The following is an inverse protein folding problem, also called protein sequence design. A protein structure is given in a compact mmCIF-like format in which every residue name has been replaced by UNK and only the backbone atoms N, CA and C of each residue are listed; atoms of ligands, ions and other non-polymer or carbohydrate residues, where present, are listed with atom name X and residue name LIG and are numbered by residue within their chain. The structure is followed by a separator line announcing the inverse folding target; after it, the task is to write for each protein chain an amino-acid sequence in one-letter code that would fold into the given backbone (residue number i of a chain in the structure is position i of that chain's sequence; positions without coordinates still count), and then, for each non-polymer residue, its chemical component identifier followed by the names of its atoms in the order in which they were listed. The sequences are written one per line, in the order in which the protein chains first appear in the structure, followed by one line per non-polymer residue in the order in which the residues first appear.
data_IF_944754452258
#
_entry.id   IF_944754452258
#
_cell.length_a   1.000
_cell.length_b   1.000
_cell.length_c   1.000
_cell.angle_alpha   90.00
_cell.angle_beta   90.00
_cell.angle_gamma   90.00
#
_symmetry.space_group_name_H-M   'P 1'
#
loop_
_entity.id
_entity.type
_entity.pdbx_description
1 polymer ?
#
# COMPACT_ATOMS: atom_id res chain seq x y z
N UNK A 1 -3.85 -9.49 18.91
CA UNK A 1 -3.39 -10.04 17.50
C UNK A 1 -4.46 -11.27 17.48
N UNK A 2 -5.12 -10.46 16.23
CA UNK A 2 -6.21 -11.81 15.64
C UNK A 2 -5.24 -13.35 15.84
N UNK A 3 -5.53 -14.67 15.88
CA UNK A 3 -5.08 -15.82 16.12
C UNK A 3 -5.69 -16.44 14.53
N UNK A 4 -5.02 -17.01 14.18
CA UNK A 4 -5.49 -18.15 12.54
C UNK A 4 -6.81 -18.46 12.50
N UNK A 5 -6.87 -19.08 13.82
CA UNK A 5 -8.27 -19.58 13.91
C UNK A 5 -9.09 -18.03 13.34
N UNK A 6 -8.93 -17.18 13.63
CA UNK A 6 -10.25 -15.65 13.87
C UNK A 6 -9.67 -15.63 12.10
N UNK A 7 -8.99 -15.14 11.57
CA UNK A 7 -8.32 -14.98 10.16
C UNK A 7 -9.27 -16.29 9.36
N UNK A 8 -9.53 -17.42 9.58
CA UNK A 8 -10.18 -18.40 9.21
C UNK A 8 -11.85 -18.24 8.94
N UNK A 9 -12.31 -17.24 9.84
CA UNK A 9 -13.67 -17.01 10.09
C UNK A 9 -14.03 -15.59 9.48
N UNK A 10 -13.28 -15.01 8.81
CA UNK A 10 -13.53 -13.50 8.22
C UNK A 10 -13.09 -14.09 6.65
N UNK A 11 -14.33 -13.46 5.44
CA UNK A 11 -14.02 -13.46 3.98
C UNK A 11 -13.15 -12.54 3.53
N UNK A 12 -13.51 -11.20 4.01
CA UNK A 12 -12.53 -10.24 3.72
C UNK A 12 -11.47 -9.91 5.04
N UNK A 13 -10.00 -9.40 4.45
CA UNK A 13 -8.77 -9.21 5.74
C UNK A 13 -8.34 -7.93 4.93
N UNK A 14 -8.33 -7.25 5.78
CA UNK A 14 -7.10 -5.61 5.16
C UNK A 14 -5.89 -6.38 5.93
N UNK A 15 -4.78 -6.00 5.29
CA UNK A 15 -3.40 -6.36 5.59
C UNK A 15 -2.61 -4.53 5.61
N UNK A 16 -2.30 -3.74 6.67
CA UNK A 16 -1.40 -2.83 6.73
C UNK A 16 -0.30 -3.21 6.96
N UNK A 17 0.68 -2.16 6.08
CA UNK A 17 1.98 -2.49 5.72
C UNK A 17 2.86 -1.15 6.36
N UNK A 18 3.35 -0.93 7.18
CA UNK A 18 3.71 0.00 7.46
C UNK A 18 5.23 0.19 7.05
N UNK A 19 5.79 1.62 6.88
CA UNK A 19 6.89 1.68 6.21
C UNK A 19 7.92 1.27 6.95
N UNK A 20 8.12 0.88 8.24
CA UNK A 20 9.36 -0.01 8.14
C UNK A 20 9.40 -1.28 8.35
N UNK A 21 8.48 -1.56 7.71
CA UNK A 21 8.31 -3.24 7.27
C UNK A 21 8.57 -3.55 5.79
N UNK A 22 8.19 -2.75 4.80
CA UNK A 22 8.44 -2.71 3.48
C UNK A 22 10.00 -1.48 2.77
N UNK A 23 9.96 -1.06 3.84
CA UNK A 23 11.20 -0.15 3.75
C UNK A 23 12.89 -0.52 4.34
N UNK A 24 14.26 -0.88 4.02
CA UNK A 24 14.90 -1.13 4.76
C UNK A 24 15.94 0.22 5.63
N UNK A 25 16.53 0.02 6.19
CA UNK A 25 17.47 1.20 6.73
C UNK A 25 18.48 1.93 5.82
N UNK A 26 18.63 1.39 4.37
CA UNK A 26 19.42 1.81 3.51
C UNK A 26 18.01 2.78 2.82
N UNK A 27 16.71 2.52 2.68
CA UNK A 27 15.61 3.25 2.17
C UNK A 27 15.38 2.53 0.61
N UNK A 28 15.76 1.39 0.78
CA UNK A 28 15.38 0.31 -0.16
C UNK A 28 14.47 -0.55 0.13
N UNK A 29 13.26 -0.85 -0.62
CA UNK A 29 12.63 -2.66 -0.22
C UNK A 29 13.53 -3.55 0.25
N UNK A 30 12.06 -4.03 0.78
CA UNK A 30 12.71 -5.54 1.43
C UNK A 30 12.23 -6.75 0.74
N UNK A 31 12.69 -6.70 -0.25
CA UNK A 31 12.77 -7.82 -1.57
C UNK A 31 12.23 -9.32 -0.98
N UNK A 32 13.00 -10.03 0.26
CA UNK A 32 12.56 -11.25 0.52
C UNK A 32 11.33 -11.10 1.28
N UNK A 33 11.27 -10.20 3.08
CA UNK A 33 10.08 -10.28 3.22
C UNK A 33 8.61 -9.65 2.28
N UNK A 34 8.56 -8.82 1.37
CA UNK A 34 7.88 -8.68 0.56
C UNK A 34 7.25 -10.31 -0.83
N UNK A 35 8.42 -10.95 -0.84
CA UNK A 35 7.82 -12.43 -1.51
C UNK A 35 7.33 -13.13 -0.46
N UNK A 36 7.98 -12.93 0.74
CA UNK A 36 7.09 -13.77 1.53
C UNK A 36 5.66 -13.35 2.01
N UNK A 37 5.38 -12.17 2.22
CA UNK A 37 4.22 -11.55 2.26
C UNK A 37 3.25 -11.57 1.35
N UNK A 38 3.69 -11.95 -0.14
CA UNK A 38 3.49 -12.20 -1.65
C UNK A 38 2.40 -13.90 -1.23
N UNK A 39 3.46 -14.60 -0.99
CA UNK A 39 3.47 -16.09 -0.38
C UNK A 39 1.89 -16.38 0.55
N UNK A 40 2.19 -15.81 1.41
CA UNK A 40 0.92 -15.95 2.79
C UNK A 40 -0.13 -15.10 1.98
N UNK A 41 -0.13 -13.98 0.95
CA UNK A 41 -1.29 -13.48 0.44
C UNK A 41 -1.72 -14.65 -0.46
N UNK A 42 -1.22 -15.10 -1.46
CA UNK A 42 -1.55 -16.38 -2.52
C UNK A 42 -2.29 -17.23 -1.82
N UNK A 43 -1.41 -18.15 -0.54
CA UNK A 43 -2.60 -19.06 0.54
C UNK A 43 -3.63 -18.31 0.89
N UNK A 44 -3.82 -17.30 1.19
CA UNK A 44 -5.39 -16.56 1.74
C UNK A 44 -6.25 -16.66 0.63
N UNK A 45 -6.02 -16.01 -0.74
CA UNK A 45 -6.86 -16.20 -1.51
C UNK A 45 -6.88 -17.51 -2.49
N UNK A 46 -6.46 -18.99 -2.45
CA UNK A 46 -6.34 -20.17 -2.80
C UNK A 46 -7.55 -20.44 -1.76
N UNK A 47 -7.37 -20.12 -0.62
CA UNK A 47 -8.59 -19.52 0.56
C UNK A 47 -9.96 -19.21 0.09
N UNK A 48 -10.07 -18.92 -1.00
CA UNK A 48 -11.30 -18.10 -1.54
C UNK A 48 -11.34 -16.59 -0.74
N UNK A 49 -10.14 -15.78 0.14
CA UNK A 49 -10.02 -14.53 0.98
C UNK A 49 -10.36 -13.64 -0.13
N UNK A 50 -10.56 -12.44 0.29
CA UNK A 50 -10.51 -10.89 -0.20
C UNK A 50 -9.50 -10.64 0.74
N UNK A 51 -8.95 -10.11 -0.36
CA UNK A 51 -7.64 -9.29 0.44
C UNK A 51 -7.28 -7.67 -0.01
N UNK A 52 -7.19 -7.22 1.05
CA UNK A 52 -7.12 -5.28 0.45
C UNK A 52 -5.66 -5.10 1.48
N UNK A 53 -4.55 -4.80 0.61
CA UNK A 53 -3.54 -4.04 1.25
C UNK A 53 -3.83 -2.64 1.14
N UNK A 54 -3.32 -2.08 2.49
CA UNK A 54 -3.08 -0.09 2.93
C UNK A 54 -1.60 -0.70 2.98
N UNK A 55 -0.41 0.21 2.65
CA UNK A 55 0.50 1.08 2.60
C UNK A 55 0.75 1.85 2.59
N UNK A 56 2.39 2.10 2.93
CA UNK A 56 2.79 3.61 3.44
C UNK A 56 4.62 3.14 2.92
N UNK A 57 5.01 4.03 3.01
CA UNK A 57 6.76 4.50 2.68
C UNK A 57 7.16 5.06 1.37
N UNK A 58 6.17 5.65 0.31
CA UNK A 58 6.62 6.42 -0.44
C UNK A 58 7.50 7.35 -0.05
N UNK A 59 7.59 8.56 0.70
CA UNK A 59 8.58 9.17 1.29
C UNK A 59 9.44 8.41 1.45
N UNK A 60 9.93 7.36 2.36
CA UNK A 60 10.75 6.81 2.25
C UNK A 60 11.84 6.26 1.16
N UNK A 61 11.01 5.73 0.22
CA UNK A 61 11.54 5.18 -1.04
C UNK A 61 12.24 6.45 -1.90
N UNK A 62 11.16 7.64 -1.62
CA UNK A 62 11.88 8.67 -2.50
C UNK A 62 13.11 9.40 -1.88
N UNK A 63 13.01 9.29 -1.09
CA UNK A 63 14.34 10.00 -0.07
C UNK A 63 15.41 9.71 -0.51
N UNK A 64 15.82 8.23 -0.10
CA UNK A 64 16.69 7.23 -0.90
C UNK A 64 16.94 8.07 -2.34
N UNK A 65 16.03 7.66 -3.16
CA UNK A 65 16.07 8.19 -4.78
C UNK A 65 16.48 9.48 -4.93
N UNK A 66 16.00 10.39 -4.55
CA UNK A 66 16.33 11.88 -4.11
C UNK A 66 17.57 12.20 -3.38
N UNK A 67 18.49 11.37 -3.41
CA UNK A 67 19.65 11.07 -2.09
C UNK A 67 19.36 12.37 -0.78
N UNK A 68 18.62 12.13 -0.31
CA UNK A 68 17.80 13.02 0.70
C UNK A 68 18.49 12.36 1.87
N UNK A 69 19.00 13.00 3.19
CA UNK A 69 19.24 12.55 4.55
C UNK A 69 17.54 11.33 5.08
N UNK A 70 17.93 10.47 5.69
CA UNK A 70 16.65 10.01 6.41
C UNK A 70 15.98 10.48 7.14
N UNK A 71 16.77 11.43 8.36
CA UNK A 71 16.03 11.96 9.08
C UNK A 71 15.77 13.69 8.77
N UNK A 72 15.58 14.19 7.83
CA UNK A 72 15.66 15.25 7.05
C UNK A 72 14.25 15.82 7.40
N UNK A 73 13.84 16.50 8.02
CA UNK A 73 12.25 17.35 7.98
C UNK A 73 12.42 17.98 6.54
N UNK A 74 10.98 17.72 5.63
CA UNK A 74 11.09 17.76 4.23
C UNK A 74 9.89 19.19 4.80
N UNK A 75 9.85 19.89 4.01
CA UNK A 75 8.60 21.15 3.98
C UNK A 75 7.86 20.51 3.01
N UNK A 76 6.48 20.95 3.20
CA UNK A 76 5.44 20.50 2.52
C UNK A 76 5.49 19.97 0.96
N UNK A 77 5.94 20.78 0.03
CA UNK A 77 6.16 20.87 -1.46
C UNK A 77 7.30 19.74 -1.64
N UNK A 78 8.27 19.59 -1.00
CA UNK A 78 9.29 18.38 -1.04
C UNK A 78 8.90 17.28 -0.81
N UNK A 79 8.13 17.20 0.61
CA UNK A 79 7.87 16.14 0.86
C UNK A 79 6.62 15.62 0.01
N UNK A 80 6.04 16.56 -0.97
CA UNK A 80 4.43 15.82 -1.76
C UNK A 80 5.49 15.31 -2.72
N UNK A 81 6.38 16.09 -3.39
CA UNK A 81 7.16 15.82 -4.33
C UNK A 81 8.07 14.47 -4.19
N UNK A 82 8.63 14.48 -2.93
CA UNK A 82 9.35 13.20 -2.26
C UNK A 82 8.56 11.82 -2.52
N UNK A 83 7.09 12.36 -2.54
CA UNK A 83 6.17 10.94 -1.87
C UNK A 83 5.82 10.59 -3.57
N UNK A 84 5.94 11.79 -4.61
CA UNK A 84 5.18 11.50 -5.95
C UNK A 84 6.34 10.15 -6.49
N UNK A 85 7.69 10.48 -5.95
CA UNK A 85 8.85 9.96 -6.67
C UNK A 85 8.76 8.55 -6.03
N UNK A 86 8.86 8.33 -5.06
CA UNK A 86 9.10 6.89 -3.98
C UNK A 86 7.32 6.36 -4.27
N UNK A 87 6.23 6.84 -4.58
CA UNK A 87 5.82 5.76 -4.93
C UNK A 87 5.43 5.06 -6.17
N UNK A 88 6.04 5.53 -7.36
CA UNK A 88 6.33 4.72 -8.67
C UNK A 88 7.47 3.34 -7.87
N UNK A 89 7.87 3.85 -7.26
CA UNK A 89 9.38 2.81 -6.97
C UNK A 89 7.98 1.72 -5.63
N UNK A 90 7.34 1.89 -5.04
CA UNK A 90 6.43 1.24 -4.15
C UNK A 90 6.22 0.11 -4.63
N UNK A 91 4.90 0.82 -5.74
CA UNK A 91 3.73 0.73 -6.30
C UNK A 91 4.81 -0.76 -7.43
N UNK A 92 5.96 -0.17 -8.29
CA UNK A 92 6.39 -1.07 -9.30
C UNK A 92 7.41 -2.17 -8.88
N UNK A 93 7.78 -2.27 -7.61
CA UNK A 93 8.20 -3.80 -6.30
C UNK A 93 7.24 -4.31 -5.83
N UNK A 94 6.02 -3.87 -5.67
CA UNK A 94 4.69 -4.66 -5.03
C UNK A 94 4.09 -5.55 -6.58
N UNK A 95 4.03 -4.58 -7.42
CA UNK A 95 3.05 -5.18 -8.54
C UNK A 95 4.09 -6.68 -8.95
N UNK A 96 5.67 -6.38 -9.66
CA UNK A 96 6.81 -7.33 -9.87
C UNK A 96 6.37 -8.53 -8.99
N UNK A 97 5.98 -8.38 -7.20
CA UNK A 97 6.41 -9.50 -6.74
C UNK A 97 5.11 -9.92 -6.58
N UNK A 98 3.94 -9.59 -7.03
CA UNK A 98 2.46 -10.28 -6.76
C UNK A 98 2.41 -10.97 -8.83
N UNK A 99 2.85 -10.18 -9.58
CA UNK A 99 2.79 -10.57 -10.72
C UNK A 99 3.87 -12.30 -10.92
N UNK A 100 4.84 -12.10 -10.23
CA UNK A 100 5.49 -13.99 -9.65
C UNK A 100 4.36 -14.65 -9.49
N UNK A 101 3.06 -14.72 -9.08
CA UNK A 101 2.48 -15.59 -8.21
C UNK A 101 0.93 -15.03 -9.36
N UNK A 102 1.29 -14.86 -10.41
CA UNK A 102 0.07 -14.64 -11.43
C UNK A 102 -1.30 -13.67 -10.81
N UNK A 103 -0.78 -13.14 -9.84
CA UNK A 103 -1.87 -12.25 -8.77
C UNK A 103 -1.65 -10.35 -9.85
N UNK A 104 -3.16 -10.10 -9.70
CA UNK A 104 -3.25 -8.97 -10.01
C UNK A 104 -3.60 -8.03 -9.57
N UNK A 105 -2.65 -6.72 -8.99
CA UNK A 105 -3.23 -5.88 -8.43
C UNK A 105 -3.29 -4.41 -8.94
N UNK A 106 -3.92 -3.87 -8.06
CA UNK A 106 -4.43 -2.23 -8.51
C UNK A 106 -4.15 -1.25 -7.58
N UNK A 107 -3.39 0.01 -7.80
CA UNK A 107 -4.00 1.00 -7.05
C UNK A 107 -4.31 1.83 -6.45
N UNK A 108 -4.69 2.46 -5.92
CA UNK A 108 -6.07 3.38 -5.45
C UNK A 108 -4.71 4.70 -3.98
N UNK A 109 -5.10 5.36 -4.50
CA UNK A 109 -4.73 7.05 -3.64
C UNK A 109 -5.81 7.53 -3.16
N UNK A 110 -6.07 7.59 -1.93
CA UNK A 110 -7.12 8.16 -1.17
C UNK A 110 -6.47 8.97 -0.36
N UNK A 111 -7.46 10.09 -0.17
CA UNK A 111 -7.21 11.34 1.21
C UNK A 111 -8.27 11.47 2.16
N UNK A 112 -7.69 11.53 3.51
CA UNK A 112 -8.66 11.63 4.56
C UNK A 112 -9.87 11.97 3.74
N UNK A 113 -10.49 13.32 2.95
CA UNK A 113 -11.48 13.87 2.35
C UNK A 113 -11.94 13.01 1.59
N UNK A 114 -11.87 11.51 0.86
CA UNK A 114 -12.02 10.77 0.05
C UNK A 114 -13.07 9.50 1.19
N UNK A 115 -12.78 9.34 2.42
CA UNK A 115 -13.30 8.66 3.13
C UNK A 115 -14.58 9.85 3.73
N UNK A 116 -14.20 11.07 4.65
CA UNK A 116 -15.22 11.73 5.11
C UNK A 116 -16.22 12.01 3.87
N UNK A 117 -16.03 12.39 3.03
CA UNK A 117 -17.23 13.26 1.81
C UNK A 117 -18.10 12.32 1.63
N UNK A 118 -19.49 11.94 1.58
CA UNK A 118 -20.06 10.86 1.09
C UNK A 118 -20.08 10.38 -0.22
N UNK A 119 -19.89 11.44 -1.22
CA UNK A 119 -20.22 10.75 -2.59
C UNK A 119 -18.69 9.94 -3.13
N UNK A 120 -17.22 11.05 -2.25
CA UNK A 120 -16.49 9.80 -3.06
C UNK A 120 -16.49 8.64 -2.10
N UNK A 121 -16.27 8.43 -0.77
CA UNK A 121 -16.08 7.19 0.26
C UNK A 121 -17.20 6.43 -0.92
N UNK A 122 -18.12 6.84 -1.47
CA UNK A 122 -19.40 5.60 -1.97
C UNK A 122 -18.53 5.39 -3.43
N UNK A 123 -17.63 6.33 -3.95
CA UNK A 123 -16.70 6.00 -5.25
C UNK A 123 -16.11 4.98 -4.91
N UNK A 124 -15.00 5.35 -4.11
CA UNK A 124 -14.36 4.88 -3.18
C UNK A 124 -14.19 3.07 -3.61
N UNK A 125 -15.03 2.90 -2.39
CA UNK A 125 -16.20 1.47 -2.24
C UNK A 125 -16.61 0.77 -3.23
N UNK A 126 -16.98 1.39 -4.18
CA UNK A 126 -17.67 0.86 -5.17
C UNK A 126 -16.70 0.57 -6.00
N UNK A 127 -15.18 0.97 -6.42
CA UNK A 127 -14.28 0.63 -7.00
C UNK A 127 -13.42 -0.46 -6.55
N UNK A 128 -13.08 -0.20 -4.98
CA UNK A 128 -13.21 -1.57 -4.27
C UNK A 128 -13.48 -2.75 -4.61
N UNK A 129 -14.83 -2.28 -4.49
CA UNK A 129 -15.77 -3.67 -4.87
C UNK A 129 -15.58 -4.03 -5.89
N UNK A 130 -15.02 -3.78 -6.90
CA UNK A 130 -15.33 -4.29 -8.03
C UNK A 130 -14.12 -4.74 -8.68
N UNK A 131 -12.76 -4.55 -7.78
CA UNK A 131 -11.70 -4.84 -7.64
C UNK A 131 -11.55 -6.55 -7.52
N UNK A 132 -11.78 -6.55 -6.10
CA UNK A 132 -11.95 -7.97 -5.12
C UNK A 132 -13.28 -8.83 -6.19
N UNK A 133 -14.20 -8.34 -6.89
CA UNK A 133 -15.23 -9.47 -7.66
C UNK A 133 -14.55 -9.57 -8.61
N UNK A 134 -13.39 -9.07 -9.41
CA UNK A 134 -12.59 -9.39 -9.92
C UNK A 134 -11.09 -9.84 -10.53
N UNK A 135 -11.24 -10.29 -8.53
CA UNK A 135 -10.13 -11.18 -8.32
C UNK A 135 -8.66 -10.02 -8.15
N UNK A 136 -8.64 -8.83 -8.24
CA UNK A 136 -7.75 -8.13 -8.56
C UNK A 136 -7.41 -7.55 -6.60
N UNK A 137 -6.00 -7.33 -6.10
CA UNK A 137 -6.26 -7.32 -4.97
C UNK A 137 -6.29 -5.45 -4.72
N UNK A 138 -6.47 -4.70 -4.24
CA UNK A 138 -6.29 -3.30 -4.30
C UNK A 138 -5.30 -3.09 -3.32
N UNK A 139 -4.45 -2.45 -3.71
CA UNK A 139 -3.65 -1.28 -2.73
C UNK A 139 -3.74 -0.21 -2.60
N UNK A 140 -3.79 0.41 -1.42
CA UNK A 140 -4.53 1.65 -1.05
C UNK A 140 -3.40 2.04 -0.78
N UNK A 141 -2.68 3.34 -0.82
CA UNK A 141 -2.12 4.16 0.05
C UNK A 141 -2.57 5.76 -0.13
N UNK A 142 -1.94 6.45 0.80
CA UNK A 142 -2.17 8.43 0.88
C UNK A 142 -2.03 9.14 -0.81
N UNK A 143 -2.64 9.45 -1.10
CA UNK A 143 -2.51 10.53 -1.88
C UNK A 143 -1.91 11.62 -1.25
N UNK A 144 -0.68 11.66 -1.17
CA UNK A 144 0.43 12.65 -0.37
C UNK A 144 1.27 13.67 -1.29
N UNK A 145 0.53 13.73 -2.20
CA UNK A 145 1.07 14.71 -3.22
C UNK A 145 -0.38 15.57 -3.50
N UNK A 146 -1.35 15.70 -2.66
CA UNK A 146 -2.55 16.51 -2.28
C UNK A 146 -2.61 16.48 -0.94
N UNK A 147 -2.29 15.49 -0.09
CA UNK A 147 -2.57 15.28 1.25
C UNK A 147 -1.86 16.76 1.93
N UNK A 148 -2.77 17.31 3.25
CA UNK A 148 -1.67 18.47 3.89
C UNK A 148 -1.65 18.15 5.42
N UNK A 149 -2.03 16.92 5.86
CA UNK A 149 -2.54 16.57 7.30
C UNK A 149 -1.61 15.93 7.90
N UNK A 150 -0.77 15.43 7.11
CA UNK A 150 -0.19 13.84 7.63
C UNK A 150 1.59 14.02 7.35
N UNK A 151 1.67 15.11 6.61
CA UNK A 151 2.94 15.39 6.73
C UNK A 151 3.96 16.47 7.54
N UNK A 152 3.19 16.04 8.50
CA UNK A 152 3.91 17.40 9.43
C UNK A 152 4.41 16.42 10.76
#
# INVERSE_FOLDING_TARGET
MATIKQLNSYKNIIIKIGSSLIVDESGSIREEWLNSLVQDIANLKKNSKNVIIVTSGAIALGKNILNLKKNEKLKLDMAQGTAAVGQIELISNIKKAFSKKNIKVAQLLLTIEDTERRRRYLNARNTISMLIDNGVIPIINENDTVATSEIR
#
